data_IF_968112626033
#
_entry.id   IF_968112626033
#
_cell.length_a   1.000
_cell.length_b   1.000
_cell.length_c   1.000
_cell.angle_alpha   90.00
_cell.angle_beta   90.00
_cell.angle_gamma   90.00
#
_symmetry.space_group_name_H-M   'P 1'
#
loop_
_entity.id
_entity.type
_entity.pdbx_description
1 polymer ?
#
# COMPACT_ATOMS: atom_id res chain seq x y z
N UNK A 1 18.70 -24.97 -0.72
CA UNK A 1 19.98 -24.07 -1.13
C UNK A 1 20.00 -22.44 -1.06
N UNK A 2 18.85 -22.19 -2.00
CA UNK A 2 18.67 -21.05 -2.06
C UNK A 2 18.50 -20.08 -1.18
N UNK A 3 17.70 -20.60 0.14
CA UNK A 3 16.79 -19.70 1.07
C UNK A 3 18.13 -19.48 1.98
N UNK A 4 19.02 -20.66 2.65
CA UNK A 4 20.51 -20.61 2.59
C UNK A 4 21.48 -19.44 2.72
N UNK A 5 21.69 -19.24 1.15
CA UNK A 5 22.26 -18.13 0.18
C UNK A 5 21.44 -16.88 0.72
N UNK A 6 20.52 -16.82 0.54
CA UNK A 6 19.81 -15.71 1.22
C UNK A 6 19.58 -15.01 2.84
N UNK A 7 19.84 -16.30 3.42
CA UNK A 7 20.38 -15.56 4.97
C UNK A 7 21.33 -15.69 5.22
N UNK A 8 22.43 -16.14 4.33
CA UNK A 8 23.93 -15.54 4.87
C UNK A 8 24.17 -14.38 4.13
N UNK A 9 23.48 -13.89 3.30
CA UNK A 9 23.27 -12.37 2.50
C UNK A 9 22.96 -11.49 3.59
N UNK A 10 21.37 -11.60 4.47
CA UNK A 10 20.78 -11.13 5.10
C UNK A 10 21.67 -10.90 6.53
N UNK A 11 22.03 -12.11 7.16
CA UNK A 11 23.12 -11.94 7.98
C UNK A 11 24.79 -11.25 7.86
N UNK A 12 24.98 -11.52 6.43
CA UNK A 12 26.01 -10.41 6.18
C UNK A 12 26.04 -9.00 6.32
N UNK A 13 24.86 -8.07 6.17
CA UNK A 13 24.40 -6.96 6.31
C UNK A 13 24.23 -6.53 7.67
N UNK A 14 23.87 -7.66 8.47
CA UNK A 14 23.06 -7.27 9.59
C UNK A 14 24.76 -7.12 10.34
N UNK A 15 25.35 -8.05 9.88
CA UNK A 15 27.16 -7.94 10.68
C UNK A 15 27.81 -6.80 10.50
N UNK A 16 27.32 -6.24 9.04
CA UNK A 16 27.97 -4.84 8.52
C UNK A 16 27.22 -3.58 9.27
N UNK A 17 26.11 -3.79 10.17
CA UNK A 17 25.18 -3.12 10.47
C UNK A 17 24.27 -2.16 9.47
N UNK A 18 24.49 -2.49 8.51
CA UNK A 18 23.33 -2.07 7.50
C UNK A 18 22.42 -2.43 7.36
N UNK A 19 21.89 -3.51 8.02
CA UNK A 19 20.24 -3.65 8.83
C UNK A 19 19.95 -3.11 10.60
N UNK A 20 18.89 -2.30 10.64
CA UNK A 20 18.55 -2.16 11.89
C UNK A 20 18.88 -2.93 12.36
N UNK A 21 19.59 -3.22 13.91
CA UNK A 21 19.97 -4.25 14.99
C UNK A 21 18.78 -4.39 15.42
N UNK A 22 17.61 -3.45 15.75
CA UNK A 22 16.53 -4.17 16.52
C UNK A 22 15.29 -4.57 15.60
N UNK A 23 15.82 -5.44 14.26
CA UNK A 23 14.41 -5.08 13.29
C UNK A 23 14.05 -6.75 13.85
N UNK A 24 14.19 -7.55 14.50
CA UNK A 24 13.41 -8.93 15.38
C UNK A 24 12.68 -8.33 16.03
N UNK A 25 12.90 -7.21 17.42
CA UNK A 25 12.05 -6.80 18.26
C UNK A 25 10.71 -5.46 17.99
N UNK A 26 11.22 -5.03 16.92
CA UNK A 26 10.59 -3.98 16.48
C UNK A 26 8.77 -4.23 15.96
N UNK A 27 8.02 -3.69 16.40
CA UNK A 27 6.95 -3.68 15.45
C UNK A 27 6.57 -2.85 13.89
N UNK A 28 7.36 -2.44 13.74
CA UNK A 28 7.07 -1.50 12.49
C UNK A 28 8.70 -0.69 12.34
N UNK A 29 8.39 -0.08 11.06
CA UNK A 29 10.25 0.62 10.50
C UNK A 29 9.51 2.46 10.73
N UNK A 30 8.82 2.97 11.06
CA UNK A 30 8.30 4.29 10.78
C UNK A 30 8.76 5.26 12.06
N UNK A 31 9.54 4.36 12.96
CA UNK A 31 9.86 5.64 14.10
C UNK A 31 11.34 5.78 13.29
N UNK A 32 12.32 5.03 13.02
CA UNK A 32 13.72 5.35 12.44
C UNK A 32 13.57 5.69 11.12
N UNK A 33 12.57 5.14 10.13
CA UNK A 33 12.40 6.39 9.38
C UNK A 33 12.08 7.91 9.70
N UNK A 34 11.51 8.31 10.24
CA UNK A 34 11.15 9.85 11.20
C UNK A 34 12.38 9.90 11.75
N UNK A 35 13.31 9.39 12.46
CA UNK A 35 14.16 9.88 13.00
C UNK A 35 15.16 9.97 12.03
N UNK A 36 15.30 9.79 10.59
CA UNK A 36 16.63 10.01 10.07
C UNK A 36 17.63 9.12 9.86
N UNK A 37 17.24 8.34 10.52
CA UNK A 37 18.01 6.55 10.41
C UNK A 37 18.35 5.65 9.54
N UNK A 38 17.32 5.98 8.69
CA UNK A 38 17.07 4.42 7.75
C UNK A 38 16.98 5.77 6.40
N UNK A 39 18.18 5.29 5.27
CA UNK A 39 18.04 6.12 3.86
C UNK A 39 17.38 4.85 2.92
N UNK A 40 17.12 4.00 3.13
CA UNK A 40 16.59 2.93 2.68
C UNK A 40 15.61 1.70 3.21
N UNK A 41 14.21 1.39 3.07
CA UNK A 41 13.27 0.22 3.03
C UNK A 41 12.45 -0.23 2.10
N UNK A 42 12.02 -1.09 2.56
CA UNK A 42 11.42 -1.60 1.38
C UNK A 42 10.20 -1.75 1.89
N UNK A 43 8.82 -1.49 0.95
CA UNK A 43 7.39 -1.64 1.56
C UNK A 43 6.63 -1.49 0.15
N UNK A 44 5.24 -1.94 0.12
CA UNK A 44 4.73 -1.89 -0.87
C UNK A 44 3.80 -0.45 -1.43
N UNK A 45 3.66 -0.42 -2.44
CA UNK A 45 3.29 0.70 -3.02
C UNK A 45 2.61 1.71 -1.87
N UNK A 46 1.63 1.74 -1.17
CA UNK A 46 1.40 2.64 0.09
C UNK A 46 2.45 3.08 0.89
N UNK A 47 3.78 2.85 0.66
CA UNK A 47 5.10 3.50 1.66
C UNK A 47 4.85 4.47 1.41
N UNK A 48 4.27 5.59 0.76
CA UNK A 48 4.51 7.18 1.48
C UNK A 48 3.49 7.66 2.08
N UNK A 49 2.36 6.66 2.89
CA UNK A 49 2.02 6.68 4.02
C UNK A 49 2.94 7.07 4.92
N UNK A 50 4.09 6.04 5.20
CA UNK A 50 5.10 6.10 6.47
C UNK A 50 5.71 6.92 6.46
N UNK A 51 6.36 7.82 5.37
CA UNK A 51 7.39 8.56 5.17
C UNK A 51 6.35 9.94 4.78
N UNK A 52 5.46 10.42 4.94
CA UNK A 52 4.42 11.37 4.53
C UNK A 52 4.64 12.22 5.25
N UNK A 53 4.83 12.37 6.65
CA UNK A 53 5.13 13.43 8.27
C UNK A 53 6.33 14.54 7.57
N UNK A 54 7.52 13.28 7.29
CA UNK A 54 8.51 13.34 7.15
C UNK A 54 8.76 14.68 5.66
N UNK A 55 8.13 14.32 5.00
CA UNK A 55 7.73 14.90 3.54
C UNK A 55 7.05 16.00 3.96
N UNK A 56 5.82 16.05 4.43
CA UNK A 56 5.32 17.45 5.00
C UNK A 56 6.47 18.58 5.81
N UNK A 57 7.02 17.83 6.47
CA UNK A 57 7.92 18.68 7.44
C UNK A 57 9.25 19.11 6.16
N UNK A 58 8.98 18.85 5.25
CA UNK A 58 10.12 18.95 4.07
C UNK A 58 11.60 18.72 4.73
N UNK A 59 11.78 17.81 5.65
CA UNK A 59 13.08 17.14 6.38
C UNK A 59 13.59 16.52 4.99
N UNK A 60 12.88 15.27 4.24
CA UNK A 60 13.20 14.14 3.60
C UNK A 60 12.48 13.83 2.09
N UNK A 61 13.03 13.75 1.43
CA UNK A 61 13.17 13.55 0.06
C UNK A 61 12.68 12.46 -0.47
N UNK A 62 11.86 11.53 -0.59
CA UNK A 62 11.72 10.11 -0.01
C UNK A 62 10.94 9.71 -1.74
N UNK A 63 11.85 8.93 -2.64
CA UNK A 63 11.46 8.17 -3.85
C UNK A 63 11.48 6.55 -3.14
N UNK A 64 10.27 6.20 -4.80
CA UNK A 64 10.14 4.98 -4.84
C UNK A 64 11.34 4.43 -5.90
N UNK A 65 11.95 3.05 -5.85
CA UNK A 65 12.23 2.69 -7.16
C UNK A 65 11.94 1.20 -7.17
N UNK A 66 12.20 0.16 -7.71
CA UNK A 66 11.11 -0.74 -8.48
C UNK A 66 12.55 -1.72 -7.73
N UNK A 67 11.80 -2.58 -7.54
CA UNK A 67 12.84 -3.56 -6.40
C UNK A 67 13.39 -4.47 -7.60
N UNK A 68 14.82 -4.63 -6.98
CA UNK A 68 15.71 -5.40 -7.82
C UNK A 68 15.10 -6.28 -8.83
N UNK A 69 15.53 -6.45 -9.93
CA UNK A 69 14.70 -7.12 -10.56
C UNK A 69 16.00 -8.72 -10.90
N UNK A 70 14.84 -10.11 -11.09
CA UNK A 70 15.87 -10.99 -11.50
C UNK A 70 17.06 -10.66 -12.78
N UNK A 71 17.71 -11.89 -12.75
CA UNK A 71 18.86 -11.81 -13.60
C UNK A 71 18.48 -11.81 -15.44
N UNK A 72 16.97 -12.44 -15.62
CA UNK A 72 16.15 -12.64 -16.42
C UNK A 72 15.14 -11.01 -16.84
N UNK A 73 15.55 -10.10 -16.07
CA UNK A 73 14.90 -8.87 -15.70
C UNK A 73 13.64 -8.79 -15.88
N UNK A 74 13.13 -9.86 -15.20
CA UNK A 74 11.88 -9.90 -14.20
C UNK A 74 11.92 -9.27 -13.23
N UNK A 75 10.36 -9.13 -12.42
CA UNK A 75 10.06 -8.77 -11.06
C UNK A 75 9.35 -10.20 -10.33
N UNK A 76 9.62 -11.36 -10.17
CA UNK A 76 8.71 -12.36 -9.11
C UNK A 76 8.13 -12.14 -7.86
N UNK A 77 6.27 -11.78 -7.85
CA UNK A 77 6.03 -12.16 -6.29
C UNK A 77 5.42 -13.28 -6.45
N UNK A 78 5.22 -13.67 -4.84
CA UNK A 78 4.32 -14.55 -4.69
C UNK A 78 3.23 -13.70 -4.60
N UNK A 79 1.66 -14.34 -4.94
CA UNK A 79 0.68 -13.89 -4.63
C UNK A 79 0.01 -14.13 -3.38
N UNK A 80 -0.31 -12.92 -2.37
CA UNK A 80 -1.31 -13.62 -1.17
C UNK A 80 -2.45 -14.49 -1.29
N UNK A 81 -2.51 -15.17 -0.07
CA UNK A 81 -4.06 -15.73 0.07
C UNK A 81 -4.78 -14.38 -0.08
N UNK A 82 -5.82 -15.04 -1.07
CA UNK A 82 -6.93 -14.31 -1.80
C UNK A 82 -7.61 -13.64 -0.29
N UNK A 83 -7.28 -14.77 0.58
CA UNK A 83 -8.42 -14.86 1.89
C UNK A 83 -7.88 -14.35 2.89
N UNK A 84 -7.67 -13.26 2.91
CA UNK A 84 -6.80 -12.51 4.03
C UNK A 84 -7.78 -12.13 5.49
N UNK A 85 -8.84 -11.67 5.47
CA UNK A 85 -9.50 -11.78 6.21
C UNK A 85 -10.85 -12.27 6.74
N UNK A 86 -11.31 -12.85 7.48
CA UNK A 86 -12.81 -13.65 7.55
C UNK A 86 -13.72 -12.58 8.99
N UNK A 87 -14.91 -12.61 8.36
CA UNK A 87 -15.89 -12.15 9.51
C UNK A 87 -16.62 -13.31 10.07
N UNK A 88 -16.33 -14.06 11.06
CA UNK A 88 -16.80 -14.91 11.89
C UNK A 88 -17.92 -14.64 12.76
N UNK A 89 -19.15 -15.34 12.97
CA UNK A 89 -20.08 -15.37 13.95
C UNK A 89 -20.29 -16.01 14.98
N UNK A 90 -20.32 -16.32 16.15
CA UNK A 90 -20.09 -16.95 17.02
C UNK A 90 -21.57 -17.90 16.84
N UNK A 91 -21.17 -19.16 16.94
CA UNK A 91 -22.12 -20.23 16.66
C UNK A 91 -23.36 -19.81 18.10
N UNK A 92 -22.91 -18.75 18.88
CA UNK A 92 -24.27 -18.83 19.92
C UNK A 92 -24.74 -17.80 19.24
N UNK A 93 -24.16 -17.05 18.08
CA UNK A 93 -25.04 -15.66 17.94
C UNK A 93 -26.61 -15.53 17.18
N UNK A 94 -27.53 -14.84 18.19
CA UNK A 94 -29.03 -15.36 17.91
C UNK A 94 -29.68 -14.37 16.65
N UNK A 95 -28.34 -13.47 15.72
CA UNK A 95 -28.85 -13.17 14.77
C UNK A 95 -27.31 -13.11 13.75
N UNK A 96 -27.27 -14.29 13.34
CA UNK A 96 -25.47 -14.25 12.57
C UNK A 96 -25.87 -13.17 11.21
N UNK A 97 -27.20 -13.64 10.38
CA UNK A 97 -26.91 -12.57 9.18
C UNK A 97 -26.82 -11.22 9.48
N UNK A 98 -26.83 -10.55 10.57
CA UNK A 98 -26.57 -9.30 11.28
C UNK A 98 -25.46 -8.79 10.30
N UNK A 99 -24.37 -9.32 10.15
CA UNK A 99 -22.74 -9.81 9.56
C UNK A 99 -23.29 -9.24 8.06
N UNK A 100 -23.82 -10.13 7.70
CA UNK A 100 -24.06 -9.99 6.14
C UNK A 100 -24.73 -8.23 5.87
N UNK A 101 -25.57 -8.22 6.70
CA UNK A 101 -26.48 -7.17 5.98
C UNK A 101 -26.00 -5.24 6.60
N UNK A 102 -25.23 -5.61 7.69
CA UNK A 102 -23.90 -4.58 7.51
C UNK A 102 -22.85 -4.30 6.47
N UNK A 103 -22.37 -5.69 5.91
CA UNK A 103 -21.07 -5.46 4.93
C UNK A 103 -21.68 -4.82 3.81
N UNK A 104 -23.08 -5.96 3.44
CA UNK A 104 -23.64 -5.05 2.15
C UNK A 104 -24.24 -3.69 2.60
N UNK A 105 -24.84 -3.30 3.49
CA UNK A 105 -25.22 -1.96 4.41
C UNK A 105 -24.00 -0.88 4.07
N UNK A 106 -22.57 -1.01 4.04
CA UNK A 106 -21.68 -0.29 4.16
C UNK A 106 -20.61 -0.42 2.79
N UNK A 107 -21.30 -1.10 2.28
CA UNK A 107 -20.60 -1.61 0.44
C UNK A 107 -21.89 -0.58 -0.48
N UNK A 108 -22.98 -0.57 -0.09
CA UNK A 108 -23.91 -0.03 -1.09
C UNK A 108 -24.12 1.17 -0.74
N UNK A 109 -23.19 1.66 0.19
CA UNK A 109 -23.53 3.44 0.74
C UNK A 109 -22.40 3.96 0.85
N UNK A 110 -20.94 3.51 0.29
CA UNK A 110 -19.67 3.52 0.38
C UNK A 110 -19.66 4.77 -0.06
N UNK A 111 -19.80 5.20 -1.17
CA UNK A 111 -19.92 6.50 -2.36
C UNK A 111 -20.46 7.43 -1.59
N UNK A 112 -21.38 7.37 -0.86
CA UNK A 112 -22.53 8.47 0.05
C UNK A 112 -21.09 8.98 1.22
N UNK A 113 -20.98 7.88 1.83
CA UNK A 113 -19.83 8.26 2.81
C UNK A 113 -18.78 9.38 2.51
N UNK A 114 -17.79 8.95 1.55
CA UNK A 114 -16.94 9.72 0.87
C UNK A 114 -17.28 10.95 0.47
N UNK A 115 -18.35 11.15 -0.60
CA UNK A 115 -19.06 12.38 -0.50
C UNK A 115 -19.41 13.28 0.83
N UNK A 116 -20.01 12.84 1.80
CA UNK A 116 -20.35 13.21 3.08
C UNK A 116 -19.17 13.94 4.06
N UNK A 117 -17.80 13.01 3.57
CA UNK A 117 -16.69 13.30 4.08
C UNK A 117 -16.46 12.52 5.58
N UNK A 118 -17.07 11.46 5.42
CA UNK A 118 -17.48 10.70 7.00
C UNK A 118 -16.40 9.72 6.77
N UNK A 119 -16.21 9.03 6.01
CA UNK A 119 -14.91 8.28 5.47
C UNK A 119 -13.39 9.01 5.10
N UNK A 120 -12.41 9.05 5.55
CA UNK A 120 -11.40 9.34 4.83
C UNK A 120 -10.91 8.75 3.68
N UNK A 121 -10.44 9.97 3.21
CA UNK A 121 -9.68 9.73 1.63
C UNK A 121 -8.91 8.81 1.48
N UNK A 122 -7.97 9.00 2.69
CA UNK A 122 -6.60 8.32 3.02
C UNK A 122 -6.60 6.60 3.07
N UNK A 123 -7.59 5.72 3.71
CA UNK A 123 -7.89 4.90 4.33
C UNK A 123 -9.34 4.41 3.82
N UNK A 124 -10.37 5.38 3.42
CA UNK A 124 -11.58 4.31 3.05
C UNK A 124 -12.18 3.94 4.31
N UNK A 125 -13.55 3.39 4.31
CA UNK A 125 -14.34 3.00 5.30
C UNK A 125 -14.11 1.88 6.51
N UNK A 126 -12.64 1.61 6.09
CA UNK A 126 -12.10 -0.15 7.12
C UNK A 126 -11.87 0.55 8.54
N UNK A 127 -11.41 2.00 8.79
CA UNK A 127 -10.73 2.00 10.03
C UNK A 127 -12.05 2.38 10.39
N UNK A 128 -13.48 2.75 10.13
CA UNK A 128 -14.29 2.99 11.24
C UNK A 128 -15.36 1.47 11.10
N UNK A 129 -15.02 0.97 10.53
CA UNK A 129 -16.00 -0.17 10.74
C UNK A 129 -14.93 -1.62 10.01
N UNK A 130 -15.05 -2.11 11.72
CA UNK A 130 -14.34 -3.61 11.32
C UNK A 130 -14.96 -4.77 11.07
N UNK A 131 -15.85 -4.79 10.22
CA UNK A 131 -16.27 -5.71 9.72
C UNK A 131 -16.37 -5.44 7.79
N UNK A 132 -15.71 -3.75 7.48
CA UNK A 132 -15.87 -4.19 6.19
C UNK A 132 -14.65 -3.32 6.22
N UNK A 133 -13.49 -3.78 4.62
CA UNK A 133 -12.79 -3.42 4.58
C UNK A 133 -12.27 -3.79 2.99
N UNK A 134 -13.37 -3.19 2.02
CA UNK A 134 -13.31 -3.32 0.65
C UNK A 134 -12.14 -2.13 0.27
N UNK A 135 -11.82 -2.93 -1.17
CA UNK A 135 -11.28 -1.57 -2.06
C UNK A 135 -12.17 -1.69 -3.18
N UNK A 136 -11.80 -0.98 -4.05
CA UNK A 136 -12.68 -0.29 -5.23
C UNK A 136 -12.42 -1.57 -6.49
N UNK A 137 -11.54 -1.40 -7.05
CA UNK A 137 -10.96 -2.57 -8.32
C UNK A 137 -10.16 -3.49 -7.88
N UNK A 138 -9.61 -4.74 -8.24
CA UNK A 138 -8.11 -5.49 -7.90
C UNK A 138 -7.41 -4.61 -8.80
N UNK A 139 -7.76 -3.59 -9.88
CA UNK A 139 -6.40 -3.06 -10.68
C UNK A 139 -6.87 -1.25 -10.20
N UNK A 140 -6.72 -1.41 -9.51
CA UNK A 140 -7.30 0.37 -8.43
C UNK A 140 -6.17 0.91 -8.37
N UNK A 141 -5.30 0.51 -8.31
CA UNK A 141 -3.40 1.19 -8.01
C UNK A 141 -2.83 1.99 -9.41
N UNK A 142 -3.02 0.47 -10.50
CA UNK A 142 -2.79 0.69 -11.48
C UNK A 142 -3.29 1.68 -12.69
N UNK A 143 -4.89 1.95 -12.42
CA UNK A 143 -5.42 2.37 -13.10
C UNK A 143 -5.76 4.42 -12.72
N UNK A 144 -5.23 4.33 -11.22
CA UNK A 144 -5.04 5.56 -10.45
C UNK A 144 -4.12 6.29 -10.77
N UNK A 145 -2.98 5.24 -10.90
CA UNK A 145 -1.39 5.85 -11.46
C UNK A 145 -1.40 6.50 -12.53
N UNK A 146 -2.17 5.42 -13.72
CA UNK A 146 -1.95 5.91 -15.06
C UNK A 146 -2.56 6.86 -15.43
N UNK A 147 -3.95 6.80 -14.67
CA UNK A 147 -5.05 8.14 -14.78
C UNK A 147 -4.38 9.28 -14.60
N UNK A 148 -3.39 9.50 -13.28
CA UNK A 148 -3.34 10.58 -12.80
C UNK A 148 -2.00 10.77 -13.68
N UNK A 149 -1.27 10.00 -14.24
CA UNK A 149 -0.19 10.90 -15.05
C UNK A 149 -0.78 11.19 -16.06
N UNK A 150 -1.77 10.63 -16.83
CA UNK A 150 -2.06 11.21 -18.83
C UNK A 150 -3.05 12.48 -17.69
N UNK A 151 -3.08 12.74 -16.71
CA UNK A 151 -4.00 14.15 -16.17
C UNK A 151 -3.10 15.05 -16.09
N UNK A 152 -2.18 14.64 -15.51
CA UNK A 152 -0.71 15.73 -15.22
C UNK A 152 -0.03 16.23 -16.17
N UNK A 153 -0.02 15.48 -17.62
CA UNK A 153 0.57 15.41 -19.02
C UNK A 153 -0.19 16.00 -19.37
N UNK A 154 -1.32 16.54 -19.32
CA UNK A 154 -3.09 16.98 -19.96
C UNK A 154 -3.42 16.56 -21.15
N UNK A 155 -3.16 15.36 -20.89
CA UNK A 155 -3.68 14.18 -22.15
C UNK A 155 -5.05 13.74 -21.88
N UNK A 156 -5.81 14.01 -20.94
CA UNK A 156 -7.12 13.68 -20.51
C UNK A 156 -7.54 14.57 -19.67
N UNK A 157 -8.57 14.98 -19.47
CA UNK A 157 -9.16 15.95 -18.57
C UNK A 157 -10.44 15.01 -17.57
N UNK A 158 -11.41 15.76 -16.99
CA UNK A 158 -11.95 14.83 -15.70
C UNK A 158 -13.42 14.01 -16.26
N UNK A 159 -13.71 14.95 -17.57
CA UNK A 159 -14.95 14.42 -18.13
C UNK A 159 -14.56 13.25 -19.31
N UNK A 160 -13.30 12.84 -19.51
CA UNK A 160 -13.08 11.86 -20.03
C UNK A 160 -12.54 10.53 -19.31
N UNK A 161 -12.98 10.58 -18.22
CA UNK A 161 -12.84 9.34 -17.14
C UNK A 161 -14.16 8.97 -16.64
N UNK A 162 -14.70 7.79 -16.23
CA UNK A 162 -15.30 7.09 -15.97
C UNK A 162 -14.95 6.97 -14.76
N UNK A 163 -15.81 7.70 -13.23
CA UNK A 163 -15.68 7.28 -11.60
C UNK A 163 -16.11 6.13 -11.43
N UNK A 164 -17.07 5.24 -12.66
CA UNK A 164 -18.38 4.89 -11.37
C UNK A 164 -17.47 3.58 -10.81
N UNK A 165 -16.27 3.14 -11.15
CA UNK A 165 -15.37 1.90 -10.60
C UNK A 165 -14.21 2.51 -9.70
N UNK A 166 -13.89 3.70 -9.85
CA UNK A 166 -12.51 3.96 -9.17
C UNK A 166 -13.47 5.04 -8.17
N UNK A 167 -14.12 4.74 -7.39
CA UNK A 167 -14.70 6.11 -6.30
C UNK A 167 -13.54 7.36 -5.42
N UNK A 168 -12.33 6.94 -5.62
CA UNK A 168 -11.36 7.75 -4.62
C UNK A 168 -10.48 8.49 -6.29
N UNK A 169 -10.41 8.46 -7.02
CA UNK A 169 -9.94 8.34 -8.58
C UNK A 169 -10.55 9.91 -8.22
N UNK A 170 -11.41 10.55 -8.43
CA UNK A 170 -11.80 11.82 -8.24
C UNK A 170 -11.47 12.77 -7.68
N UNK A 171 -11.52 12.63 -6.56
CA UNK A 171 -10.82 13.19 -5.45
C UNK A 171 -9.01 13.63 -5.52
N UNK A 172 -8.95 12.30 -6.30
CA UNK A 172 -7.01 12.56 -6.58
C UNK A 172 -7.14 13.31 -7.78
N UNK A 173 -8.05 13.42 -8.87
CA UNK A 173 -7.48 14.10 -9.67
C UNK A 173 -7.67 15.76 -9.44
N UNK A 174 -9.08 15.71 -8.36
CA UNK A 174 -8.60 17.24 -7.85
C UNK A 174 -8.24 18.07 -6.97
N UNK A 175 -7.43 17.06 -5.93
CA UNK A 175 -6.03 17.55 -5.41
C UNK A 175 -4.70 17.49 -5.99
N UNK A 176 -4.18 16.34 -7.37
CA UNK A 176 -2.55 16.18 -7.76
C UNK A 176 -2.85 17.76 -8.48
N UNK A 177 -3.72 18.44 -8.99
CA UNK A 177 -2.81 19.46 -9.54
C UNK A 177 -3.34 20.94 -8.56
N UNK A 178 -3.62 20.88 -7.44
CA UNK A 178 -3.09 21.35 -6.33
C UNK A 178 -2.10 21.32 -5.60
N UNK A 179 -1.63 19.93 -5.71
CA UNK A 179 -0.12 19.81 -4.54
C UNK A 179 0.94 19.64 -5.57
N UNK A 180 1.07 19.06 -6.87
CA UNK A 180 1.69 18.97 -7.70
C UNK A 180 2.58 20.42 -8.28
N UNK A 181 3.19 20.44 -8.28
CA UNK A 181 4.52 21.77 -9.32
C UNK A 181 4.59 21.22 -10.01
N UNK A 182 3.92 22.08 -11.07
CA UNK A 182 4.54 21.96 -12.93
C UNK A 182 6.55 22.48 -12.55
N UNK A 183 7.40 21.68 -13.38
CA UNK A 183 6.93 20.30 -14.21
C UNK A 183 6.95 18.94 -13.47
N UNK A 184 5.59 18.45 -14.06
CA UNK A 184 5.19 17.50 -13.39
C UNK A 184 5.92 15.26 -13.43
N UNK A 185 7.35 15.92 -14.12
CA UNK A 185 8.04 15.16 -14.47
C UNK A 185 9.00 14.19 -13.62
N UNK A 186 9.10 15.55 -12.78
CA UNK A 186 9.55 15.40 -11.21
C UNK A 186 9.00 15.20 -10.20
N UNK A 187 9.02 13.87 -9.22
CA UNK A 187 8.60 13.99 -8.36
C UNK A 187 8.96 14.07 -6.67
N UNK A 188 10.27 15.04 -7.02
CA UNK A 188 11.30 15.31 -6.11
C UNK A 188 10.27 16.57 -4.92
N UNK A 189 10.93 16.27 -4.26
CA UNK A 189 9.97 17.33 -2.54
C UNK A 189 9.61 18.73 -2.88
N UNK A 190 10.51 19.45 -3.87
CA UNK A 190 10.27 20.57 -3.88
C UNK A 190 9.12 20.99 -4.99
N UNK A 191 8.61 19.74 -6.12
CA UNK A 191 7.71 19.79 -6.97
C UNK A 191 6.28 19.51 -6.22
N UNK A 192 6.21 19.88 -4.67
CA UNK A 192 5.16 19.44 -4.36
C UNK A 192 5.00 20.78 -3.33
N UNK A 193 3.47 21.19 -3.25
CA UNK A 193 2.74 22.42 -2.82
C UNK A 193 2.74 22.09 -1.33
N UNK A 194 3.75 22.05 -0.58
CA UNK A 194 3.58 21.41 1.46
C UNK A 194 2.66 22.25 2.34
N UNK A 195 2.83 23.82 1.92
CA UNK A 195 2.09 24.46 2.26
C UNK A 195 0.55 24.62 2.36
N UNK A 196 -0.17 23.96 1.29
CA UNK A 196 -1.68 23.49 1.60
C UNK A 196 -2.34 22.99 2.37
N UNK A 197 -3.36 22.91 3.22
CA UNK A 197 -4.25 22.32 3.97
C UNK A 197 -4.77 20.98 3.47
N UNK A 198 -4.60 21.23 2.27
CA UNK A 198 -5.03 19.68 0.92
C UNK A 198 -3.55 18.66 1.38
N UNK A 199 -2.49 19.37 1.55
CA UNK A 199 -1.17 18.74 1.69
C UNK A 199 -1.46 17.93 2.53
N UNK A 200 -1.63 17.95 3.97
CA UNK A 200 -2.36 17.13 5.06
C UNK A 200 -3.10 16.44 4.99
N UNK A 201 -4.37 15.71 4.07
CA UNK A 201 -5.03 14.81 3.87
C UNK A 201 -4.77 14.12 2.52
N UNK A 202 -3.88 14.99 1.34
CA UNK A 202 -4.22 13.92 0.22
C UNK A 202 -2.84 13.44 -0.16
N UNK A 203 -1.24 14.16 0.17
CA UNK A 203 -0.71 14.33 -0.01
C UNK A 203 0.13 12.70 0.55
N UNK A 204 -0.83 11.85 1.23
CA UNK A 204 -0.12 10.12 1.85
C UNK A 204 -0.39 9.60 0.56
N UNK A 205 -1.49 9.53 0.07
CA UNK A 205 -2.36 9.16 -1.03
C UNK A 205 -1.22 9.43 -2.40
N UNK A 206 -1.47 10.56 -2.57
CA UNK A 206 -0.52 11.43 -4.04
C UNK A 206 1.01 10.51 -4.40
N UNK A 207 1.62 10.49 -3.22
CA UNK A 207 2.68 10.15 -2.74
C UNK A 207 3.12 8.52 -3.18
N UNK A 208 2.09 7.68 -2.66
CA UNK A 208 1.97 6.58 -2.58
C UNK A 208 1.68 6.15 -4.41
N UNK A 209 0.48 6.73 -4.82
CA UNK A 209 0.37 6.38 -6.52
C UNK A 209 1.34 6.77 -6.87
N UNK A 210 1.79 7.99 -7.12
CA UNK A 210 2.26 8.96 -7.99
C UNK A 210 3.56 8.54 -8.04
N UNK A 211 4.33 7.82 -6.64
CA UNK A 211 5.80 7.63 -6.32
C UNK A 211 6.27 6.18 -5.96
N UNK A 212 4.81 5.53 -5.35
CA UNK A 212 5.11 3.83 -4.91
C UNK A 212 4.34 3.41 -6.32
N UNK A 213 3.41 3.86 -6.76
CA UNK A 213 2.38 3.34 -7.81
C UNK A 213 2.86 2.99 -9.29
N UNK A 214 3.72 4.04 -9.65
CA UNK A 214 4.47 3.99 -10.40
C UNK A 214 5.54 2.97 -11.04
N UNK A 215 5.68 2.66 -10.04
CA UNK A 215 6.57 1.41 -9.74
C UNK A 215 6.08 -0.21 -9.82
N UNK A 216 4.92 0.03 -9.79
CA UNK A 216 4.01 -1.45 -10.06
C UNK A 216 3.76 -1.53 -11.23
N UNK A 217 3.14 -0.44 -12.10
CA UNK A 217 2.87 -0.12 -13.47
C UNK A 217 4.18 -0.75 -14.44
N UNK A 218 4.62 -1.90 -14.58
CA UNK A 218 5.11 -2.02 -15.64
C UNK A 218 5.23 -3.48 -16.02
N UNK A 219 5.36 -3.80 -17.28
CA UNK A 219 5.82 -5.02 -17.99
C UNK A 219 6.42 -5.82 -17.86
N UNK A 220 7.47 -5.50 -16.92
CA UNK A 220 7.98 -6.89 -15.91
C UNK A 220 7.76 -7.68 -14.48
N UNK A 221 6.59 -7.48 -14.41
CA UNK A 221 6.18 -7.88 -12.82
C UNK A 221 5.48 -9.58 -13.39
N UNK A 222 5.82 -10.16 -13.00
CA UNK A 222 5.38 -12.03 -12.91
C UNK A 222 4.83 -12.30 -11.73
N UNK A 223 3.62 -12.29 -11.50
CA UNK A 223 2.59 -13.37 -10.22
C UNK A 223 2.77 -14.58 -10.53
N UNK A 224 3.89 -15.14 -9.43
CA UNK A 224 3.88 -16.35 -8.83
C UNK A 224 2.55 -16.65 -7.95
N UNK A 225 1.79 -17.70 -8.68
CA UNK A 225 1.11 -18.01 -7.61
C UNK A 225 1.53 -19.52 -7.19
N UNK A 226 1.19 -19.27 -5.54
CA UNK A 226 1.49 -20.80 -4.59
C UNK A 226 0.51 -21.86 -4.96
N UNK A 227 1.71 -23.03 -4.74
CA UNK A 227 1.01 -24.27 -4.76
C UNK A 227 -0.20 -24.74 -3.76
N UNK A 228 0.09 -24.02 -3.05
CA UNK A 228 -0.76 -24.32 -1.62
C UNK A 228 -1.21 -23.06 -1.13
N UNK A 229 -2.40 -22.81 -0.58
CA UNK A 229 -2.93 -21.46 0.16
C UNK A 229 -3.09 -21.81 1.43
N UNK A 230 -2.27 -22.29 2.41
CA UNK A 230 -1.86 -22.36 3.67
C UNK A 230 -0.75 -23.39 3.82
N UNK A 231 -0.72 -24.13 4.91
CA UNK A 231 -0.23 -24.85 5.56
C UNK A 231 -0.58 -26.50 5.73
N UNK A 232 0.33 -27.09 4.94
CA UNK A 232 -0.37 -28.64 5.27
C UNK A 232 0.17 -29.12 6.40
N UNK A 233 -0.89 -30.17 6.55
CA UNK A 233 -0.83 -31.26 8.44
C UNK A 233 0.28 -31.02 8.46
N UNK A 234 1.11 -31.52 7.54
CA UNK A 234 2.47 -32.24 7.90
C UNK A 234 3.36 -30.28 8.30
N UNK A 235 3.14 -29.59 7.58
CA UNK A 235 3.81 -28.41 7.75
C UNK A 235 3.11 -27.91 8.99
N UNK A 236 2.24 -27.86 9.29
CA UNK A 236 1.35 -27.36 10.51
C UNK A 236 2.49 -28.36 11.85
N UNK A 237 2.54 -29.65 11.32
CA UNK A 237 2.57 -30.96 12.58
C UNK A 237 4.12 -30.25 12.85
N UNK A 238 5.17 -30.02 11.75
CA UNK A 238 6.45 -29.68 11.84
C UNK A 238 6.84 -28.05 12.59
N UNK A 239 6.33 -27.28 12.50
CA UNK A 239 5.75 -25.79 12.98
C UNK A 239 5.55 -26.13 14.28
N UNK A 240 4.64 -27.08 14.23
CA UNK A 240 4.34 -26.76 16.14
C UNK A 240 5.03 -27.51 16.96
N UNK A 241 6.28 -28.31 16.19
CA UNK A 241 7.33 -28.72 16.85
C UNK A 241 8.45 -27.93 17.46
N UNK A 242 8.80 -27.27 16.10
CA UNK A 242 9.91 -25.90 16.39
C UNK A 242 9.33 -25.21 17.18
N UNK A 243 8.25 -24.64 17.48
CA UNK A 243 7.70 -23.72 18.68
C UNK A 243 7.65 -24.59 19.95
N UNK A 244 8.17 -25.88 20.00
CA UNK A 244 8.23 -26.32 21.24
C UNK A 244 9.62 -26.31 21.89
N UNK A 245 10.38 -25.65 20.80
CA UNK A 245 11.89 -25.79 20.95
C UNK A 245 12.66 -24.63 21.58
N UNK A 246 11.55 -23.72 21.44
CA UNK A 246 11.76 -22.15 21.99
C UNK A 246 11.60 -21.88 23.57
#
# INVERSE_FOLDING_TARGET
PETRTALEKIQKLYKDKLIDPEMFVRNDCKEPLLAGKVGIFFNAWWGGYTVADATLAGEADWRAYFTPLAEDGNYYTHMPNPTNKYVVASKNCKNPEAAFKIVNYLIANEQQWVDDGISSTEMGTSDFYPLYNGYDNADEIEVSTETLEKYLAGEITMDDVDFSQHKLLKSDMEAVKKLKKEPYDDFSLDKWNLDSDIAKTNLPRLVSLLVGGASYVNDKYVPVYNAYNGQTETMEAKWANLKKME
#
